data_IF_307550028567
#
_entry.id   IF_307550028567
#
_cell.length_a   1.000
_cell.length_b   1.000
_cell.length_c   1.000
_cell.angle_alpha   90.00
_cell.angle_beta   90.00
_cell.angle_gamma   90.00
#
_symmetry.space_group_name_H-M   'P 1'
#
loop_
_entity.id
_entity.type
_entity.pdbx_description
1 polymer ?
#
# COMPACT_ATOMS: atom_id res chain seq x y z
N UNK A 1 6.33 55.18 -1.25
CA UNK A 1 5.41 54.64 -2.19
C UNK A 1 5.68 53.14 -3.25
N UNK A 2 5.72 51.82 -2.47
CA UNK A 2 5.79 51.09 -3.29
C UNK A 2 4.99 50.48 -3.82
N UNK A 3 4.22 50.31 -4.93
CA UNK A 3 3.21 50.17 -5.60
C UNK A 3 3.24 48.15 -5.68
N UNK A 4 2.65 47.30 -4.93
CA UNK A 4 2.77 46.18 -4.78
C UNK A 4 1.48 45.44 -5.90
N UNK A 5 1.97 45.01 -7.29
CA UNK A 5 1.61 44.22 -7.76
C UNK A 5 0.52 42.92 -7.67
N UNK A 6 -0.98 42.91 -7.41
CA UNK A 6 -1.83 41.74 -7.05
C UNK A 6 -1.70 41.16 -8.36
N UNK A 7 -1.26 39.81 -8.69
CA UNK A 7 -1.24 38.80 -9.35
C UNK A 7 -2.88 37.97 -9.29
N UNK A 8 -3.63 38.17 -9.90
CA UNK A 8 -4.91 37.53 -9.73
C UNK A 8 -4.53 36.49 -10.62
N UNK A 9 -5.08 35.16 -9.67
CA UNK A 9 -4.51 33.77 -9.88
C UNK A 9 -6.00 33.43 -10.86
N UNK A 10 -6.43 33.26 -11.86
CA UNK A 10 -7.86 32.94 -12.80
C UNK A 10 -8.01 31.63 -12.26
N UNK A 11 -8.95 31.39 -11.15
CA UNK A 11 -9.25 30.10 -11.56
C UNK A 11 -10.33 29.25 -12.01
N UNK A 12 -10.18 28.62 -13.06
CA UNK A 12 -10.63 27.64 -13.74
C UNK A 12 -11.69 26.99 -13.10
N UNK A 13 -12.96 27.55 -13.50
CA UNK A 13 -14.25 27.31 -13.15
C UNK A 13 -14.88 26.09 -14.12
N UNK A 14 -14.64 24.79 -13.82
CA UNK A 14 -15.65 23.91 -14.97
C UNK A 14 -16.75 24.19 -14.56
N UNK A 15 -18.27 23.84 -15.17
CA UNK A 15 -19.63 24.43 -14.16
C UNK A 15 -19.66 22.76 -14.00
N UNK A 16 -20.21 22.60 -12.36
CA UNK A 16 -20.37 21.40 -11.97
C UNK A 16 -20.99 20.72 -12.53
N UNK A 17 -22.39 20.99 -13.67
CA UNK A 17 -23.23 20.19 -14.67
C UNK A 17 -22.41 19.27 -15.60
N UNK A 18 -21.30 19.69 -16.08
CA UNK A 18 -20.57 18.80 -16.62
C UNK A 18 -19.75 18.14 -16.20
N UNK A 19 -19.64 18.29 -14.66
CA UNK A 19 -18.57 17.22 -14.02
C UNK A 19 -19.39 16.22 -13.50
N UNK A 20 -20.52 16.32 -13.34
CA UNK A 20 -22.01 15.31 -13.20
C UNK A 20 -22.17 14.59 -14.22
N UNK A 21 -22.10 15.38 -15.31
CA UNK A 21 -22.76 14.43 -16.50
C UNK A 21 -21.54 13.39 -17.13
N UNK A 22 -20.59 13.94 -17.10
CA UNK A 22 -19.43 12.22 -16.99
C UNK A 22 -19.47 11.49 -15.97
N UNK A 23 -19.89 11.66 -14.73
CA UNK A 23 -20.18 11.01 -13.45
C UNK A 23 -21.34 10.30 -13.72
N UNK A 24 -22.08 10.48 -14.26
CA UNK A 24 -23.48 10.11 -14.59
C UNK A 24 -23.84 9.38 -16.12
N UNK A 25 -22.97 9.39 -16.97
CA UNK A 25 -22.64 8.47 -18.22
C UNK A 25 -21.52 6.99 -18.11
N UNK A 26 -20.70 7.67 -16.84
CA UNK A 26 -19.82 6.03 -15.85
C UNK A 26 -20.92 5.46 -15.81
N UNK A 27 -21.22 5.96 -14.50
CA UNK A 27 -22.74 5.14 -14.10
C UNK A 27 -23.66 4.40 -14.70
N UNK A 28 -24.43 5.23 -15.34
CA UNK A 28 -25.32 4.50 -16.39
C UNK A 28 -24.95 3.46 -17.53
N UNK A 29 -24.00 3.73 -18.08
CA UNK A 29 -22.77 2.72 -18.50
C UNK A 29 -22.49 1.44 -17.91
N UNK A 30 -22.15 1.57 -16.76
CA UNK A 30 -22.02 0.12 -15.88
C UNK A 30 -23.38 -0.16 -15.26
N UNK A 31 -24.45 0.41 -14.82
CA UNK A 31 -25.74 -0.32 -14.69
C UNK A 31 -26.44 -0.60 -15.93
N UNK A 32 -26.53 0.07 -17.02
CA UNK A 32 -27.12 -0.63 -17.78
C UNK A 32 -26.79 -1.68 -18.78
N UNK A 33 -25.27 -1.99 -18.59
CA UNK A 33 -24.62 -3.20 -18.92
C UNK A 33 -25.39 -4.38 -17.65
N UNK A 34 -25.26 -4.15 -16.50
CA UNK A 34 -26.18 -4.85 -15.76
C UNK A 34 -27.44 -5.89 -16.13
N UNK A 35 -28.50 -4.46 -15.83
CA UNK A 35 -29.63 -4.69 -16.10
C UNK A 35 -30.04 -5.08 -17.71
N UNK A 36 -29.28 -5.17 -18.76
CA UNK A 36 -29.86 -5.73 -20.13
C UNK A 36 -29.40 -7.06 -20.26
N UNK A 37 -28.02 -6.78 -19.46
CA UNK A 37 -27.16 -8.69 -19.57
C UNK A 37 -27.78 -9.54 -19.12
N UNK A 38 -29.30 -9.11 -17.65
CA UNK A 38 -29.88 -9.67 -16.90
C UNK A 38 -31.54 -10.44 -17.81
N UNK A 39 -31.68 -9.74 -18.77
CA UNK A 39 -32.99 -9.54 -19.72
C UNK A 39 -32.73 -10.47 -21.23
N UNK A 40 -31.66 -10.91 -21.14
CA UNK A 40 -31.49 -11.28 -22.58
C UNK A 40 -30.85 -12.68 -22.48
N UNK A 41 -30.54 -13.23 -21.36
CA UNK A 41 -30.25 -14.62 -20.66
C UNK A 41 -30.94 -15.46 -20.79
N UNK A 42 -32.65 -15.00 -21.25
CA UNK A 42 -33.56 -15.95 -21.36
C UNK A 42 -33.89 -16.28 -22.60
N UNK A 43 -33.22 -15.23 -23.45
CA UNK A 43 -33.86 -16.18 -25.06
C UNK A 43 -33.05 -16.28 -26.41
N UNK A 44 -31.45 -15.59 -25.96
CA UNK A 44 -30.63 -15.88 -27.42
C UNK A 44 -29.19 -15.78 -27.06
N UNK A 45 -28.71 -17.23 -26.74
CA UNK A 45 -27.39 -16.78 -25.99
C UNK A 45 -26.08 -16.89 -27.00
N UNK A 46 -26.56 -16.75 -28.09
CA UNK A 46 -25.75 -16.08 -29.32
C UNK A 46 -25.37 -14.64 -29.24
N UNK A 47 -26.33 -13.63 -29.11
CA UNK A 47 -26.17 -12.57 -29.05
C UNK A 47 -25.33 -12.13 -27.84
N UNK A 48 -25.60 -12.27 -26.50
CA UNK A 48 -24.80 -12.26 -25.50
C UNK A 48 -23.46 -12.00 -25.62
N UNK A 49 -22.87 -12.58 -26.18
CA UNK A 49 -21.19 -12.61 -26.60
C UNK A 49 -20.81 -11.43 -27.61
N UNK A 50 -21.40 -11.04 -28.60
CA UNK A 50 -21.38 -9.20 -29.05
C UNK A 50 -22.21 -8.16 -28.31
N UNK A 51 -22.98 -8.54 -27.37
CA UNK A 51 -23.57 -7.51 -26.75
C UNK A 51 -21.97 -6.95 -25.87
N UNK A 52 -21.56 -7.73 -25.09
CA UNK A 52 -20.37 -8.19 -24.45
C UNK A 52 -18.93 -7.34 -24.44
N UNK A 53 -18.64 -7.67 -25.86
CA UNK A 53 -18.09 -7.53 -26.67
C UNK A 53 -17.91 -6.03 -27.22
N UNK A 54 -19.12 -5.62 -27.59
CA UNK A 54 -19.52 -4.05 -28.05
C UNK A 54 -19.33 -3.32 -26.99
N UNK A 55 -19.80 -3.66 -25.80
CA UNK A 55 -19.77 -2.69 -24.92
C UNK A 55 -18.36 -2.59 -24.18
N UNK A 56 -17.82 -4.00 -24.13
CA UNK A 56 -15.82 -3.54 -23.83
C UNK A 56 -15.46 -2.73 -24.75
N UNK A 57 -15.48 -3.21 -26.34
CA UNK A 57 -14.99 -2.21 -26.76
C UNK A 57 -15.81 -0.32 -26.93
N UNK A 58 -16.74 -0.20 -26.66
CA UNK A 58 -16.63 1.06 -26.12
C UNK A 58 -16.40 1.63 -25.27
N UNK A 59 -16.44 0.81 -23.88
CA UNK A 59 -15.76 1.30 -22.60
C UNK A 59 -13.95 1.83 -23.08
N UNK A 60 -13.16 0.41 -23.68
CA UNK A 60 -12.02 0.63 -24.03
C UNK A 60 -12.00 2.20 -25.35
N UNK A 61 -12.55 2.07 -25.92
CA UNK A 61 -12.95 3.26 -26.80
C UNK A 61 -12.38 4.67 -26.51
N UNK A 62 -13.78 4.73 -25.34
CA UNK A 62 -14.22 6.03 -24.15
C UNK A 62 -13.32 6.39 -23.43
N UNK A 63 -12.35 4.97 -22.86
CA UNK A 63 -11.57 5.10 -21.58
C UNK A 63 -10.51 5.57 -22.41
N UNK A 64 -9.70 5.49 -23.78
CA UNK A 64 -8.95 5.84 -24.60
C UNK A 64 -8.73 6.96 -24.83
N UNK A 65 -10.04 7.50 -25.25
CA UNK A 65 -10.49 9.08 -25.27
C UNK A 65 -10.37 9.86 -23.84
N UNK A 66 -10.89 9.67 -22.93
CA UNK A 66 -11.19 9.88 -21.66
C UNK A 66 -9.28 10.13 -21.01
N UNK A 67 -8.50 9.15 -21.18
CA UNK A 67 -7.48 8.98 -21.08
C UNK A 67 -6.29 10.20 -21.58
N UNK A 68 -6.64 10.28 -23.37
CA UNK A 68 -5.83 11.06 -23.62
C UNK A 68 -6.19 12.79 -23.76
N UNK A 69 -7.67 12.60 -23.23
CA UNK A 69 -8.25 13.93 -23.05
C UNK A 69 -7.64 14.45 -21.53
N UNK A 70 -7.53 13.78 -20.02
CA UNK A 70 -6.55 14.06 -19.09
C UNK A 70 -5.49 13.86 -19.63
N UNK A 71 -4.91 12.96 -20.17
CA UNK A 71 -3.37 13.36 -20.05
C UNK A 71 -2.55 14.07 -20.31
N UNK A 72 -2.75 15.11 -21.28
CA UNK A 72 -2.07 15.85 -21.96
C UNK A 72 -1.63 17.42 -20.88
N UNK A 73 -2.75 17.49 -20.19
CA UNK A 73 -2.63 19.02 -19.39
C UNK A 73 -2.42 18.94 -18.08
N UNK A 74 -3.18 17.89 -17.52
CA UNK A 74 -3.52 17.51 -15.89
C UNK A 74 -2.65 16.37 -15.51
N UNK A 75 -1.71 15.70 -16.23
CA UNK A 75 -0.86 14.96 -15.85
C UNK A 75 0.23 15.57 -15.34
N UNK A 76 1.03 16.69 -16.47
CA UNK A 76 2.27 17.65 -15.91
C UNK A 76 1.82 18.02 -14.68
N UNK A 77 0.53 18.83 -14.20
CA UNK A 77 0.04 19.56 -13.16
C UNK A 77 0.07 18.73 -11.70
N UNK A 78 0.00 17.38 -12.12
CA UNK A 78 -0.20 16.05 -11.28
C UNK A 78 1.47 16.20 -10.78
N UNK A 79 2.14 15.82 -11.88
CA UNK A 79 3.70 15.65 -11.47
C UNK A 79 4.44 16.39 -10.72
N UNK A 80 3.74 17.94 -10.98
CA UNK A 80 4.78 18.88 -9.99
C UNK A 80 4.02 19.01 -8.52
N UNK A 81 3.43 18.18 -8.55
CA UNK A 81 3.21 18.20 -6.56
C UNK A 81 3.08 16.74 -5.61
N UNK A 82 3.87 16.01 -6.76
CA UNK A 82 4.02 14.20 -6.48
C UNK A 82 5.35 14.57 -5.96
N UNK A 83 5.41 14.48 -4.39
CA UNK A 83 6.74 14.14 -3.57
C UNK A 83 6.52 12.40 -3.17
N UNK A 84 7.79 11.90 -3.09
CA UNK A 84 8.16 10.64 -2.70
C UNK A 84 7.46 10.60 -1.31
N UNK A 85 7.85 11.42 -0.32
CA UNK A 85 7.77 11.54 1.16
C UNK A 85 7.17 12.87 1.24
N UNK A 86 6.46 12.94 2.10
CA UNK A 86 5.86 14.04 3.03
C UNK A 86 6.59 14.54 4.41
N UNK A 87 7.80 15.40 4.28
CA UNK A 87 8.03 15.51 5.41
C UNK A 87 7.23 16.11 6.35
N UNK A 88 6.52 16.83 6.03
CA UNK A 88 5.53 17.40 7.51
C UNK A 88 3.75 16.70 7.38
N UNK A 89 3.70 15.24 7.92
CA UNK A 89 2.47 14.69 7.84
C UNK A 89 1.10 15.98 8.74
N UNK A 90 1.85 16.62 9.06
CA UNK A 90 0.91 17.65 10.35
C UNK A 90 -0.04 19.25 9.11
N UNK A 91 0.74 18.88 7.54
CA UNK A 91 0.43 19.88 6.70
C UNK A 91 -0.89 18.99 6.21
N UNK A 92 -1.15 17.81 6.28
CA UNK A 92 -1.75 17.20 5.31
C UNK A 92 -3.22 17.61 6.50
N UNK A 93 -4.81 17.19 5.82
CA UNK A 93 -6.28 16.79 6.36
C UNK A 93 -6.12 15.92 7.54
N UNK A 94 -5.22 14.90 7.30
CA UNK A 94 -5.24 13.80 8.21
C UNK A 94 -3.68 13.63 9.55
N UNK A 95 -3.47 15.36 9.81
CA UNK A 95 -2.49 15.61 10.50
C UNK A 95 -3.36 15.55 12.16
N UNK A 96 -4.92 15.20 12.48
CA UNK A 96 -5.07 14.79 13.54
C UNK A 96 -5.23 13.50 13.94
N UNK A 97 -5.46 13.08 13.05
CA UNK A 97 -5.19 11.42 13.22
C UNK A 97 -4.25 10.82 12.78
N UNK A 98 -2.85 11.36 12.66
CA UNK A 98 -2.06 11.24 12.79
C UNK A 98 -1.27 11.62 14.43
N UNK A 99 -1.22 13.06 14.68
CA UNK A 99 -1.24 13.42 16.23
C UNK A 99 -1.50 12.29 16.94
N UNK A 100 -2.91 11.89 17.03
CA UNK A 100 -3.95 10.80 17.77
C UNK A 100 -3.17 9.72 17.90
N UNK A 101 -2.34 9.33 16.82
CA UNK A 101 -2.21 8.13 16.70
C UNK A 101 -0.74 8.05 17.22
N UNK A 102 0.38 9.03 17.17
CA UNK A 102 1.74 9.47 18.12
C UNK A 102 1.33 9.45 19.58
N UNK A 103 -0.06 10.28 19.91
CA UNK A 103 -0.09 10.56 21.42
C UNK A 103 -0.86 9.10 22.28
N UNK A 104 -1.17 8.22 21.47
CA UNK A 104 -1.61 6.94 21.79
C UNK A 104 -0.50 6.01 21.57
N UNK A 105 0.85 5.75 21.10
CA UNK A 105 1.93 5.95 20.43
C UNK A 105 1.78 3.89 21.52
N UNK A 106 1.74 4.07 22.77
CA UNK A 106 2.21 3.03 24.01
C UNK A 106 0.85 2.01 23.91
N UNK A 107 -0.10 2.64 24.34
CA UNK A 107 -1.53 2.16 23.74
C UNK A 107 -1.79 1.21 22.78
N UNK A 108 -1.54 1.73 21.73
CA UNK A 108 -1.13 0.93 20.25
C UNK A 108 -0.46 0.22 20.16
N UNK A 109 0.99 -0.34 20.87
CA UNK A 109 2.06 -0.81 20.81
C UNK A 109 1.64 -2.18 21.98
N UNK A 110 0.65 -1.46 22.81
CA UNK A 110 0.10 -2.80 23.74
C UNK A 110 -0.96 -3.97 22.95
N UNK A 111 -1.63 -2.88 22.58
CA UNK A 111 -2.75 -4.05 21.56
C UNK A 111 -2.13 -4.70 21.02
N UNK A 112 -1.07 -4.27 20.06
CA UNK A 112 -0.25 -5.11 19.11
C UNK A 112 0.58 -6.25 20.16
N UNK A 113 1.04 -6.08 21.09
CA UNK A 113 2.09 -6.65 21.84
C UNK A 113 1.14 -8.26 22.42
N UNK A 114 -0.19 -7.62 22.94
CA UNK A 114 -1.02 -8.59 23.88
C UNK A 114 -1.96 -9.41 22.33
N UNK A 115 -1.96 -8.63 21.35
CA UNK A 115 -2.19 -9.88 20.13
C UNK A 115 -1.39 -10.78 20.10
N UNK A 116 -0.35 -10.24 20.07
CA UNK A 116 1.30 -11.09 18.89
C UNK A 116 1.62 -12.25 20.21
N UNK A 117 1.46 -11.64 21.35
CA UNK A 117 1.76 -13.00 22.82
C UNK A 117 0.16 -13.99 22.23
N UNK A 118 -0.77 -13.35 22.19
CA UNK A 118 -2.05 -14.39 22.50
C UNK A 118 -1.77 -15.16 20.96
N UNK A 119 -1.44 -14.84 20.17
CA UNK A 119 -1.29 -15.72 19.13
C UNK A 119 -0.01 -16.14 18.01
N UNK A 120 1.23 -15.90 19.94
CA UNK A 120 2.70 -15.85 19.72
C UNK A 120 2.59 -17.87 18.95
N UNK A 121 3.75 -17.94 18.53
CA UNK A 121 3.95 -19.34 17.39
C UNK A 121 2.56 -19.55 16.65
N UNK A 122 1.82 -18.15 16.31
CA UNK A 122 0.54 -18.66 15.26
C UNK A 122 1.75 -18.12 14.12
N UNK A 123 1.94 -18.74 13.23
CA UNK A 123 2.82 -17.96 12.10
C UNK A 123 2.11 -16.73 11.27
N UNK A 124 2.58 -15.68 11.18
CA UNK A 124 1.86 -14.47 10.56
C UNK A 124 1.10 -14.90 9.07
N UNK A 125 0.17 -14.93 8.85
CA UNK A 125 -0.57 -15.09 7.99
C UNK A 125 0.44 -14.40 6.51
N UNK A 126 0.82 -14.86 5.94
CA UNK A 126 1.71 -14.99 4.49
C UNK A 126 0.58 -14.32 3.63
N UNK A 127 0.99 -13.33 3.05
CA UNK A 127 -0.14 -12.36 1.73
C UNK A 127 -1.55 -13.71 1.33
N UNK A 128 -2.42 -13.24 1.67
CA UNK A 128 -3.80 -13.94 1.38
C UNK A 128 -4.13 -13.91 -0.52
N UNK A 129 -3.72 -13.06 -0.49
CA UNK A 129 -3.58 -12.69 -2.56
C UNK A 129 -3.25 -13.17 -3.41
N UNK A 130 -3.55 -14.17 -4.21
CA UNK A 130 -2.67 -14.92 -5.11
C UNK A 130 -2.19 -14.12 -6.40
N UNK A 131 -2.78 -12.95 -6.63
CA UNK A 131 -1.53 -12.12 -7.58
C UNK A 131 -0.58 -11.36 -7.00
N UNK A 132 -0.01 -11.19 -5.35
CA UNK A 132 0.76 -10.41 -5.09
C UNK A 132 1.84 -12.25 -5.20
N UNK A 133 1.95 -13.03 -5.89
CA UNK A 133 2.66 -14.79 -6.31
C UNK A 133 3.87 -13.94 -6.54
N UNK A 134 4.07 -12.79 -7.60
CA UNK A 134 5.14 -12.04 -8.21
C UNK A 134 5.99 -11.79 -7.20
N UNK A 135 5.70 -11.21 -6.50
CA UNK A 135 6.46 -10.22 -5.05
C UNK A 135 6.59 -11.16 -3.82
N UNK A 136 6.01 -12.23 -3.64
CA UNK A 136 6.05 -13.11 -2.68
C UNK A 136 7.55 -14.22 -3.07
N UNK A 137 7.61 -14.20 -3.98
CA UNK A 137 8.56 -15.66 -4.54
C UNK A 137 9.53 -15.33 -3.60
N UNK A 138 10.43 -14.62 -3.18
CA UNK A 138 11.79 -13.93 -2.61
C UNK A 138 11.99 -13.54 -1.14
N UNK A 139 10.22 -13.54 -0.34
CA UNK A 139 10.10 -12.94 0.76
C UNK A 139 9.73 -14.32 1.87
N UNK A 140 9.33 -15.13 1.22
CA UNK A 140 8.49 -16.14 1.94
C UNK A 140 8.15 -16.04 2.96
N UNK A 141 7.84 -16.92 4.08
CA UNK A 141 7.50 -16.85 5.52
C UNK A 141 7.59 -15.65 6.30
N UNK A 142 8.44 -14.55 5.69
CA UNK A 142 9.26 -13.65 6.56
C UNK A 142 8.58 -12.34 5.99
N UNK A 143 7.51 -12.21 5.47
CA UNK A 143 6.48 -11.16 5.39
C UNK A 143 4.98 -11.36 5.22
N UNK A 144 4.43 -11.10 6.12
CA UNK A 144 3.23 -11.44 6.67
C UNK A 144 2.41 -10.40 7.04
N UNK A 145 1.22 -9.90 6.48
CA UNK A 145 0.56 -8.90 6.89
C UNK A 145 -1.76 -9.52 7.29
N UNK A 146 -1.83 -8.56 8.55
CA UNK A 146 -2.91 -8.75 8.99
C UNK A 146 -3.85 -7.96 8.76
N UNK A 147 -5.04 -8.20 8.10
CA UNK A 147 -6.02 -7.58 7.46
C UNK A 147 -7.01 -7.07 8.08
N UNK A 148 -6.77 -5.61 8.68
CA UNK A 148 -8.05 -5.48 9.65
C UNK A 148 -9.21 -5.03 9.26
N UNK A 149 -9.42 -3.80 8.52
CA UNK A 149 -9.85 -3.47 7.37
C UNK A 149 -9.89 -3.67 6.26
N UNK A 150 -10.75 -3.76 4.93
CA UNK A 150 -10.73 -3.57 3.50
C UNK A 150 -11.71 -3.33 2.72
N UNK A 151 -11.15 -2.08 2.27
CA UNK A 151 -12.57 -0.87 1.30
C UNK A 151 -14.34 -1.28 2.51
N UNK A 152 -13.22 -0.64 3.83
CA UNK A 152 -14.89 -0.16 4.84
C UNK A 152 -15.26 -1.80 5.42
N UNK A 153 -14.86 -3.27 4.92
CA UNK A 153 -15.21 -4.46 5.80
C UNK A 153 -14.09 -4.52 6.65
N UNK A 154 -14.92 -4.39 7.90
CA UNK A 154 -13.36 -4.94 9.00
C UNK A 154 -13.76 -6.33 9.07
N UNK A 155 -12.75 -6.98 9.76
CA UNK A 155 -12.23 -8.28 10.49
C UNK A 155 -12.81 -8.38 11.53
N UNK A 156 -13.35 -9.42 12.42
CA UNK A 156 -13.56 -9.54 13.71
C UNK A 156 -12.28 -9.49 14.60
N UNK A 157 -10.95 -9.72 14.12
CA UNK A 157 -9.96 -8.93 14.77
C UNK A 157 -9.81 -7.67 15.07
N UNK A 158 -10.20 -7.08 14.35
CA UNK A 158 -9.91 -5.68 14.43
C UNK A 158 -11.37 -5.36 15.58
N UNK A 159 -12.42 -5.44 15.66
CA UNK A 159 -13.05 -5.60 16.81
C UNK A 159 -12.47 -5.82 18.18
N UNK A 160 -12.04 -7.31 18.07
CA UNK A 160 -11.94 -7.52 19.65
C UNK A 160 -10.45 -7.37 19.56
N UNK A 161 -9.49 -7.24 19.05
CA UNK A 161 -8.11 -7.25 19.22
C UNK A 161 -7.59 -5.95 19.38
N UNK A 162 -8.01 -4.87 18.77
CA UNK A 162 -7.52 -3.72 18.83
C UNK A 162 -8.60 -2.61 18.25
N UNK A 163 -9.18 -2.55 19.27
CA UNK A 163 -10.59 -1.39 19.84
C UNK A 163 -10.07 0.03 19.71
N UNK A 164 -9.03 0.41 20.31
CA UNK A 164 -8.37 1.93 20.06
C UNK A 164 -7.73 2.45 18.63
N UNK A 165 -7.07 1.06 17.82
CA UNK A 165 -6.84 1.22 16.59
C UNK A 165 -8.06 1.34 15.72
N UNK A 166 -8.83 0.87 16.05
CA UNK A 166 -10.41 0.75 15.44
C UNK A 166 -10.78 2.09 15.67
N UNK A 167 -11.07 2.96 16.42
CA UNK A 167 -11.54 3.94 16.97
C UNK A 167 -10.81 5.05 16.59
N UNK A 168 -9.77 5.18 15.93
CA UNK A 168 -8.44 6.10 16.24
C UNK A 168 -8.94 6.55 14.40
N UNK A 169 -8.50 5.02 13.89
CA UNK A 169 -8.94 5.10 11.72
C UNK A 169 -10.48 4.79 11.32
N UNK A 170 -11.36 4.95 12.07
CA UNK A 170 -12.59 4.85 11.87
C UNK A 170 -13.11 5.62 10.26
N UNK A 171 -12.52 6.33 10.10
CA UNK A 171 -12.65 6.88 8.83
C UNK A 171 -11.64 6.74 7.68
N UNK A 172 -10.47 5.53 7.67
CA UNK A 172 -10.22 5.32 7.08
C UNK A 172 -10.66 3.56 6.30
N UNK A 173 -10.85 4.04 4.77
CA UNK A 173 -11.12 2.76 3.88
C UNK A 173 -10.67 1.72 4.30
N UNK A 174 -8.97 1.26 4.42
CA UNK A 174 -8.17 0.45 4.65
C UNK A 174 -7.11 0.49 5.27
N UNK A 175 -6.97 -0.51 6.70
CA UNK A 175 -6.35 -0.77 7.63
C UNK A 175 -5.87 -2.05 7.72
N UNK A 176 -4.43 -2.30 7.91
CA UNK A 176 -3.69 -3.62 7.97
C UNK A 176 -2.37 -3.47 9.01
N UNK A 177 -1.81 -4.29 9.16
CA UNK A 177 -0.65 -4.61 10.08
C UNK A 177 0.03 -5.40 8.81
N UNK A 178 1.42 -4.64 8.90
CA UNK A 178 2.70 -5.39 8.18
C UNK A 178 3.81 -5.53 8.99
N UNK A 179 3.90 -6.66 9.10
CA UNK A 179 4.91 -7.70 9.45
C UNK A 179 6.02 -8.19 9.20
N UNK A 180 7.50 -7.93 9.05
CA UNK A 180 8.53 -8.36 8.75
C UNK A 180 9.49 -8.73 9.66
N UNK A 181 10.21 -10.03 9.32
CA UNK A 181 11.05 -10.57 9.88
C UNK A 181 12.54 -10.53 9.55
N UNK A 182 13.53 -10.84 10.43
CA UNK A 182 14.59 -10.52 10.00
C UNK A 182 15.14 -11.25 9.25
N UNK A 183 16.02 -10.21 8.67
CA UNK A 183 16.91 -10.68 7.22
C UNK A 183 15.51 -10.65 5.78
N UNK A 184 14.45 -10.16 6.17
CA UNK A 184 13.58 -9.64 5.14
C UNK A 184 13.71 -8.72 3.93
N UNK A 185 14.16 -8.99 2.54
CA UNK A 185 13.72 -7.84 1.82
C UNK A 185 12.61 -7.97 0.88
N UNK A 186 11.85 -6.97 0.72
CA UNK A 186 10.81 -6.80 0.06
C UNK A 186 11.21 -5.88 -1.12
N UNK A 187 11.47 -6.59 -2.13
CA UNK A 187 11.50 -6.29 -4.21
C UNK A 187 11.48 -4.68 -3.96
N UNK A 188 12.12 -4.17 -4.90
CA UNK A 188 11.36 -2.52 -5.87
C UNK A 188 10.07 -2.96 -6.64
N UNK A 189 9.15 -2.35 -6.15
CA UNK A 189 7.99 -2.64 -6.68
C UNK A 189 7.03 -1.05 -6.61
N UNK A 190 5.96 -0.85 -7.38
CA UNK A 190 5.27 0.11 -7.12
C UNK A 190 3.86 0.05 -6.90
N UNK A 191 3.05 0.75 -6.29
CA UNK A 191 1.33 0.48 -5.93
C UNK A 191 0.41 1.10 -7.40
N UNK A 192 -0.25 -0.16 -7.21
CA UNK A 192 -1.35 0.36 -8.11
C UNK A 192 -2.41 1.27 -8.65
N UNK A 193 -2.34 2.06 -7.07
CA UNK A 193 -3.91 3.05 -7.30
C UNK A 193 -3.14 4.29 -7.19
N UNK A 194 -3.47 5.47 -8.01
CA UNK A 194 -2.98 6.43 -8.33
C UNK A 194 -3.73 7.78 -6.96
N UNK A 195 -4.84 7.36 -6.74
CA UNK A 195 -5.66 8.21 -5.25
C UNK A 195 -5.33 7.90 -4.26
N UNK A 196 -3.89 7.19 -3.80
CA UNK A 196 -3.69 6.66 -2.31
C UNK A 196 -2.33 7.47 -2.31
N UNK A 197 -2.41 7.65 -0.58
CA UNK A 197 -0.98 7.69 -0.09
C UNK A 197 -0.85 6.26 1.01
N UNK A 198 -0.15 6.25 1.64
CA UNK A 198 0.66 5.05 2.66
C UNK A 198 1.14 5.96 3.58
N UNK A 199 0.50 5.52 4.53
CA UNK A 199 0.96 5.96 6.31
C UNK A 199 1.24 4.38 7.27
N UNK A 200 2.71 4.17 7.36
CA UNK A 200 3.45 3.58 8.13
C UNK A 200 3.64 3.70 9.14
N UNK A 201 2.32 3.24 10.55
CA UNK A 201 3.08 3.76 11.47
C UNK A 201 3.68 2.48 12.50
N UNK A 202 5.22 3.08 13.37
CA UNK A 202 5.45 2.36 13.85
C UNK A 202 5.14 1.12 15.35
N UNK A 203 4.13 0.02 15.01
CA UNK A 203 3.95 -0.55 16.87
C UNK A 203 5.31 -1.46 17.54
N UNK A 204 6.32 -2.08 16.34
CA UNK A 204 7.40 -2.51 17.06
C UNK A 204 8.16 -2.20 16.23
N UNK A 205 9.46 -1.70 16.44
CA UNK A 205 10.29 -1.11 15.62
C UNK A 205 11.61 -1.95 16.79
N UNK A 206 12.58 -2.55 16.58
CA UNK A 206 13.93 -3.23 17.39
C UNK A 206 14.78 -2.15 17.27
N UNK A 207 15.25 -1.77 18.70
CA UNK A 207 16.33 -1.21 19.16
C UNK A 207 17.57 -1.35 18.29
N UNK A 208 18.39 -0.51 17.95
CA UNK A 208 19.54 -0.84 16.96
C UNK A 208 19.69 -0.69 15.74
N UNK A 209 18.19 -1.12 14.89
CA UNK A 209 17.86 -0.73 13.62
C UNK A 209 17.89 0.20 12.67
N UNK A 210 18.49 1.74 13.55
CA UNK A 210 17.86 2.58 12.92
C UNK A 210 19.48 3.68 12.99
N UNK A 211 20.32 3.22 13.21
CA UNK A 211 21.64 3.89 13.25
C UNK A 211 21.98 3.59 11.96
N UNK A 212 22.91 4.67 11.14
CA UNK A 212 23.30 4.74 10.15
C UNK A 212 24.72 4.68 10.11
N UNK A 213 25.64 5.28 11.13
CA UNK A 213 27.12 5.54 11.29
C UNK A 213 27.70 5.02 11.08
N UNK A 214 27.16 3.23 10.84
CA UNK A 214 28.97 2.17 10.47
C UNK A 214 29.01 1.96 9.21
N UNK A 215 27.69 2.10 8.00
CA UNK A 215 27.88 1.65 6.58
C UNK A 215 28.66 2.42 5.76
N UNK A 216 29.50 3.60 6.26
CA UNK A 216 30.68 4.29 5.47
C UNK A 216 31.91 3.88 5.67
N UNK A 217 31.94 2.53 4.92
CA UNK A 217 33.79 2.45 5.47
C UNK A 217 34.79 3.54 5.31
N UNK A 218 34.91 4.03 6.00
CA UNK A 218 36.32 4.24 6.20
C UNK A 218 37.67 3.76 7.43
N UNK A 219 38.02 3.15 6.83
CA UNK A 219 38.90 1.63 7.51
C UNK A 219 39.59 2.75 8.51
N UNK A 220 39.38 2.38 9.88
CA UNK A 220 40.29 2.93 11.07
C UNK A 220 40.38 2.05 11.91
N UNK A 221 41.10 1.39 11.74
CA UNK A 221 41.42 -0.57 12.54
C UNK A 221 41.41 0.55 14.44
N UNK A 222 40.87 0.26 14.69
CA UNK A 222 40.82 0.25 16.49
C UNK A 222 39.92 -1.41 17.24
N UNK A 223 40.40 -2.44 17.61
CA UNK A 223 39.96 -3.38 18.36
C UNK A 223 39.01 -3.28 19.19
N UNK A 224 37.69 -2.92 18.99
CA UNK A 224 36.45 -3.15 19.64
C UNK A 224 35.87 -4.13 19.08
N UNK A 225 35.30 -5.08 19.70
CA UNK A 225 33.83 -6.14 18.99
C UNK A 225 32.92 -5.18 18.67
N UNK A 226 33.27 -4.91 17.28
CA UNK A 226 31.81 -3.92 16.75
C UNK A 226 30.71 -5.27 15.95
N UNK A 227 29.67 -5.07 17.13
CA UNK A 227 28.80 -6.17 16.98
C UNK A 227 28.64 -5.09 14.87
N UNK A 228 28.12 -5.78 14.12
CA UNK A 228 28.05 -5.24 12.66
C UNK A 228 26.13 -4.84 12.70
N UNK A 229 26.28 -3.27 12.78
CA UNK A 229 24.59 -2.86 13.20
C UNK A 229 23.92 -3.21 11.55
N UNK A 230 22.99 -3.76 11.37
CA UNK A 230 21.93 -4.29 11.01
C UNK A 230 21.06 -3.10 10.28
N UNK A 231 20.54 -2.58 9.15
CA UNK A 231 20.01 -1.56 9.05
C UNK A 231 18.42 -2.19 8.68
N UNK A 232 17.79 -1.22 8.98
CA UNK A 232 16.15 -1.18 8.66
C UNK A 232 15.53 0.07 7.45
N UNK A 233 15.15 -0.05 6.74
CA UNK A 233 14.87 1.39 6.10
C UNK A 233 13.79 1.06 4.67
N UNK A 234 12.71 1.86 4.84
CA UNK A 234 12.32 2.40 3.20
C UNK A 234 12.90 2.65 2.11
N UNK A 235 13.06 2.20 1.27
CA UNK A 235 13.77 2.74 0.07
C UNK A 235 12.20 3.63 -0.55
N UNK A 236 12.86 4.59 -1.27
CA UNK A 236 11.64 5.12 -2.24
C UNK A 236 12.51 5.92 -3.41
N UNK A 237 12.51 5.73 -4.44
CA UNK A 237 12.84 6.03 -5.78
C UNK A 237 12.51 7.77 -5.50
N UNK A 238 13.50 8.79 -5.68
CA UNK A 238 13.07 10.02 -6.11
C UNK A 238 13.02 10.17 -7.74
N UNK A 239 12.28 11.12 -7.93
CA UNK A 239 12.66 11.37 -9.36
C UNK A 239 14.29 11.66 -10.16
N UNK A 240 14.82 11.83 -11.32
CA UNK A 240 15.88 12.14 -11.40
C UNK A 240 16.95 13.43 -10.81
N UNK A 241 16.18 14.43 -10.87
CA UNK A 241 16.41 15.72 -10.31
C UNK A 241 16.84 15.55 -8.58
N UNK A 242 16.51 14.87 -7.83
CA UNK A 242 16.51 14.46 -6.40
C UNK A 242 17.42 13.42 -6.12
N UNK A 243 18.34 12.92 -7.39
CA UNK A 243 19.44 11.62 -7.01
C UNK A 243 20.49 11.70 -5.80
N UNK A 244 20.46 11.11 -4.97
CA UNK A 244 21.94 11.26 -3.60
C UNK A 244 22.47 10.16 -4.26
N UNK A 245 23.31 10.04 -3.04
CA UNK A 245 24.87 8.96 -3.64
C UNK A 245 23.76 7.81 -4.00
N UNK A 246 24.60 7.04 -4.68
CA UNK A 246 24.36 5.95 -5.57
C UNK A 246 24.67 5.28 -4.96
N UNK A 247 23.26 3.82 -4.18
CA UNK A 247 23.65 3.22 -3.77
C UNK A 247 23.53 1.50 -4.53
N UNK A 248 24.17 0.71 -4.62
CA UNK A 248 24.20 -0.60 -5.05
C UNK A 248 23.55 -1.50 -4.06
N UNK A 249 22.35 -1.99 -3.91
CA UNK A 249 22.14 -3.06 -3.01
C UNK A 249 22.82 -4.06 -3.16
N UNK A 250 23.37 -4.70 -2.53
CA UNK A 250 24.23 -5.93 -2.42
C UNK A 250 22.85 -6.67 -1.31
N UNK A 251 22.10 -7.47 -2.40
CA UNK A 251 21.82 -8.90 -1.89
C UNK A 251 23.20 -9.38 -1.44
N UNK A 252 22.45 -10.07 -0.12
CA UNK A 252 23.76 -10.99 0.63
C UNK A 252 24.25 -12.22 -0.35
N UNK A 253 25.05 -12.59 -0.70
CA UNK A 253 25.93 -12.94 -1.40
C UNK A 253 25.30 -14.88 -1.17
N UNK A 254 25.10 -15.17 -0.05
CA UNK A 254 24.24 -16.25 0.33
C UNK A 254 22.83 -16.71 -0.23
N UNK A 255 21.80 -15.82 -0.60
CA UNK A 255 20.27 -15.86 -1.06
C UNK A 255 20.78 -17.08 -2.40
N UNK A 256 20.09 -18.45 -1.72
CA UNK A 256 20.08 -19.21 -2.59
C UNK A 256 20.15 -19.03 -4.50
N UNK A 257 20.86 -19.58 -5.19
CA UNK A 257 20.82 -18.92 -6.55
C UNK A 257 19.60 -18.69 -7.64
N UNK A 258 18.62 -18.68 -7.09
CA UNK A 258 17.15 -18.38 -8.23
C UNK A 258 16.65 -16.98 -8.41
N UNK A 259 17.48 -15.90 -7.50
CA UNK A 259 18.03 -14.42 -8.85
C UNK A 259 17.84 -14.97 -10.40
N UNK A 260 17.25 -14.86 -11.22
CA UNK A 260 17.35 -15.55 -12.76
C UNK A 260 18.38 -14.31 -12.94
N UNK A 261 19.63 -15.36 -13.57
CA UNK A 261 20.89 -14.92 -14.23
C UNK A 261 20.29 -14.31 -15.32
N UNK A 262 20.02 -12.71 -15.10
CA UNK A 262 19.94 -12.03 -16.00
C UNK A 262 20.98 -11.38 -16.29
N UNK A 263 21.63 -12.02 -17.47
CA UNK A 263 23.14 -11.43 -17.57
C UNK A 263 23.48 -10.02 -17.98
N UNK A 264 22.22 -9.19 -18.01
CA UNK A 264 22.56 -7.64 -18.03
C UNK A 264 21.82 -6.90 -17.08
N UNK A 265 21.95 -7.77 -15.81
CA UNK A 265 21.52 -6.92 -14.53
C UNK A 265 22.49 -5.44 -14.31
N UNK A 266 22.55 -4.56 -15.14
CA UNK A 266 22.74 -3.41 -14.77
C UNK A 266 22.24 -3.47 -13.14
N UNK A 267 23.25 -3.37 -12.54
CA UNK A 267 22.58 -3.23 -10.55
C UNK A 267 21.50 -1.97 -10.65
N UNK A 268 19.97 -2.49 -10.35
CA UNK A 268 19.28 -1.00 -10.07
C UNK A 268 20.25 -0.24 -8.78
N UNK A 269 20.47 0.77 -9.64
CA UNK A 269 21.08 1.89 -8.57
C UNK A 269 19.81 2.73 -8.33
N UNK A 270 19.64 2.63 -7.48
CA UNK A 270 18.23 3.35 -6.54
C UNK A 270 18.70 4.60 -5.91
N UNK A 271 18.92 5.67 -6.51
CA UNK A 271 19.47 7.34 -5.94
C UNK A 271 18.11 7.56 -5.26
N UNK A 272 17.95 6.77 -4.60
CA UNK A 272 16.05 7.05 -3.42
C UNK A 272 16.53 7.70 -2.32
N UNK A 273 15.36 8.35 -1.58
CA UNK A 273 15.30 8.85 -0.23
C UNK A 273 15.09 7.67 0.53
N UNK A 274 15.98 7.75 2.01
CA UNK A 274 15.40 6.90 3.39
C UNK A 274 14.43 7.00 4.14
N UNK A 275 14.04 6.10 4.20
CA UNK A 275 12.75 6.89 5.73
C UNK A 275 13.38 5.38 6.64
N UNK A 276 14.07 5.81 7.87
CA UNK A 276 13.59 4.36 8.78
C UNK A 276 12.58 4.63 9.96
N UNK A 277 12.10 3.46 10.39
CA UNK A 277 10.60 3.14 11.18
C UNK A 277 11.32 4.00 12.55
N UNK A 278 10.59 4.39 13.13
CA UNK A 278 10.59 4.79 14.65
C UNK A 278 9.66 3.94 15.31
N UNK A 279 9.67 3.91 16.45
CA UNK A 279 8.17 2.96 17.29
C UNK A 279 7.28 4.77 17.25
N UNK A 280 6.48 4.09 17.71
CA UNK A 280 5.32 5.28 18.05
C UNK A 280 5.05 6.12 16.82
N UNK A 281 5.77 6.47 15.79
CA UNK A 281 6.21 7.41 14.74
C UNK A 281 5.63 7.45 13.22
N UNK A 282 5.31 8.06 12.31
CA UNK A 282 4.52 7.67 11.43
C UNK A 282 5.60 8.12 10.12
N UNK A 283 5.45 7.32 8.89
CA UNK A 283 6.17 7.80 7.81
C UNK A 283 4.99 8.07 6.65
N UNK A 284 5.04 9.19 5.61
CA UNK A 284 3.79 8.97 4.58
C UNK A 284 4.49 9.09 3.03
N UNK A 285 4.09 8.41 2.67
CA UNK A 285 4.67 8.52 1.07
C UNK A 285 3.66 8.02 -0.10
N UNK A 286 4.34 8.72 -0.48
CA UNK A 286 3.16 7.99 -2.40
C UNK A 286 3.80 6.36 -2.26
N UNK A 287 2.60 5.66 -2.41
CA UNK A 287 3.32 4.02 -3.10
C UNK A 287 3.39 4.20 -4.57
N UNK A 288 2.85 5.08 -5.34
CA UNK A 288 3.28 5.29 -7.08
C UNK A 288 4.90 5.50 -6.81
N UNK A 289 5.94 5.73 -6.23
CA UNK A 289 6.92 5.29 -6.80
C UNK A 289 7.74 4.15 -6.50
N UNK A 290 8.49 4.04 -7.08
CA UNK A 290 9.41 2.94 -6.77
C UNK A 290 9.73 2.52 -5.59
N UNK A 291 9.16 1.82 -4.82
CA UNK A 291 9.27 1.49 -3.16
C UNK A 291 10.24 0.15 -3.01
N UNK A 292 11.06 -0.34 -1.83
CA UNK A 292 11.36 -1.09 -1.22
C UNK A 292 11.60 -1.69 0.22
N UNK A 293 11.72 -2.95 0.77
CA UNK A 293 11.71 -2.70 2.27
C UNK A 293 12.70 -3.21 2.55
N UNK A 294 13.66 -3.12 3.11
CA UNK A 294 14.97 -4.04 3.97
C UNK A 294 14.61 -3.58 5.71
N UNK A 295 14.55 -5.14 6.04
CA UNK A 295 14.79 -5.51 7.78
C UNK A 295 15.54 -6.42 8.10
N UNK A 296 16.80 -5.83 8.18
CA UNK A 296 18.31 -6.65 8.45
C UNK A 296 18.01 -7.18 10.19
N UNK A 297 16.94 -6.79 11.38
CA UNK A 297 17.40 -6.42 12.34
C UNK A 297 15.89 -6.88 12.78
N UNK A 298 15.87 -7.79 13.50
CA UNK A 298 14.68 -8.05 14.75
C UNK A 298 13.18 -8.51 13.79
N UNK A 299 12.25 -8.92 14.37
CA UNK A 299 11.00 -8.74 13.92
C UNK A 299 10.19 -7.25 14.12
N UNK A 300 9.95 -6.48 12.82
CA UNK A 300 9.12 -5.14 12.88
C UNK A 300 7.34 -5.21 12.94
N UNK A 301 6.71 -4.65 13.34
CA UNK A 301 5.38 -4.46 13.36
C UNK A 301 5.46 -2.84 12.87
N UNK A 302 4.24 -2.50 11.96
CA UNK A 302 4.09 -1.23 11.38
C UNK A 302 2.35 -1.91 11.29
N UNK A 303 1.48 -0.48 11.09
CA UNK A 303 0.32 -0.22 10.91
C UNK A 303 0.45 0.57 9.48
N UNK A 304 -0.64 -0.54 8.75
CA UNK A 304 -0.14 0.27 6.93
C UNK A 304 -1.87 0.80 6.94
N UNK A 305 -2.03 2.05 6.45
CA UNK A 305 -3.18 2.55 6.18
C UNK A 305 -3.18 3.02 4.69
N UNK A 306 -3.87 3.07 3.81
CA UNK A 306 -3.98 3.50 2.53
C UNK A 306 -5.19 4.65 2.62
N UNK A 307 -4.51 5.98 2.73
CA UNK A 307 -5.21 8.00 2.97
C UNK A 307 -5.59 7.99 1.08
N UNK A 308 -6.61 8.32 1.15
CA UNK A 308 -6.97 9.06 -0.13
C UNK A 308 -6.17 10.48 -0.44
N UNK A 309 -5.54 10.78 -1.52
CA UNK A 309 -4.87 11.83 -2.17
C UNK A 309 -6.01 13.03 -1.46
N UNK A 310 -5.63 13.97 -0.54
CA UNK A 310 -6.06 14.87 -0.26
C UNK A 310 -5.53 16.33 -2.05
N UNK A 311 -4.99 16.24 -2.41
CA UNK A 311 -4.11 16.98 -3.26
C UNK A 311 -4.61 16.45 -4.58
N UNK A 312 -5.10 15.56 -4.90
CA UNK A 312 -6.09 15.38 -5.96
C UNK A 312 -7.53 14.92 -5.97
N UNK A 313 -7.78 16.79 -5.32
CA UNK A 313 -10.00 16.43 -5.00
C UNK A 313 -10.22 17.13 -6.18
N UNK A 314 -9.98 16.60 -7.38
CA UNK A 314 -10.57 17.32 -8.86
C UNK A 314 -11.63 16.46 -8.98
N UNK A 315 -12.48 16.98 -9.48
CA UNK A 315 -13.98 16.44 -10.06
C UNK A 315 -14.81 15.43 -8.93
N UNK A 316 -14.36 15.63 -7.56
CA UNK A 316 -15.17 15.19 -6.50
C UNK A 316 -14.75 13.39 -7.15
N UNK A 317 -13.60 13.01 -7.41
CA UNK A 317 -12.95 11.89 -7.34
C UNK A 317 -12.87 11.22 -6.39
N UNK A 318 -12.39 12.03 -5.54
CA UNK A 318 -12.24 11.77 -4.04
C UNK A 318 -13.79 11.14 -3.45
N UNK A 319 -14.55 11.84 -3.29
CA UNK A 319 -15.78 11.31 -2.81
C UNK A 319 -16.27 10.01 -3.97
N UNK A 320 -16.04 10.42 -4.64
CA UNK A 320 -16.35 8.63 -5.83
C UNK A 320 -15.50 7.61 -4.99
N UNK A 321 -14.54 7.98 -4.90
CA UNK A 321 -13.57 6.81 -4.14
C UNK A 321 -13.96 6.44 -2.70
N UNK A 322 -14.17 7.61 -2.25
CA UNK A 322 -14.44 6.91 -0.46
C UNK A 322 -15.62 6.32 -0.75
N UNK A 323 -16.64 6.74 -1.81
CA UNK A 323 -17.93 6.66 -1.67
C UNK A 323 -17.65 4.60 -2.85
N UNK A 324 -17.00 4.51 -3.53
CA UNK A 324 -16.56 3.19 -3.73
C UNK A 324 -16.04 2.35 -2.83
N UNK A 325 -15.15 2.98 -2.14
CA UNK A 325 -14.30 2.10 -1.38
C UNK A 325 -15.41 1.57 -0.20
N UNK A 326 -16.25 2.83 0.55
CA UNK A 326 -16.79 2.41 1.52
C UNK A 326 -18.40 1.52 1.14
N UNK A 327 -18.76 1.54 0.17
CA UNK A 327 -20.39 1.34 0.14
C UNK A 327 -20.11 0.42 -1.07
N UNK A 328 -19.16 0.34 -2.31
CA UNK A 328 -19.06 -1.02 -2.84
C UNK A 328 -17.79 -1.75 -2.37
N UNK A 329 -17.30 -1.48 -1.86
CA UNK A 329 -15.74 -2.13 -1.72
C UNK A 329 -15.73 -3.81 -1.12
N UNK A 330 -16.98 -3.84 -0.12
CA UNK A 330 -17.75 -5.12 0.68
C UNK A 330 -18.18 -6.13 -0.39
N UNK A 331 -18.49 -5.86 -1.88
CA UNK A 331 -19.01 -6.60 -2.81
C UNK A 331 -18.00 -7.22 -3.72
N UNK A 332 -16.54 -6.92 -3.44
CA UNK A 332 -15.60 -7.18 -4.41
C UNK A 332 -15.29 -9.05 -3.75
N UNK A 333 -15.43 -9.91 -4.58
CA UNK A 333 -14.81 -11.12 -3.66
C UNK A 333 -13.96 -11.20 -2.83
N UNK A 334 -12.68 -10.39 -3.86
CA UNK A 334 -11.62 -10.38 -2.94
C UNK A 334 -11.49 -9.78 -1.19
N UNK A 335 -11.72 -8.44 -1.29
CA UNK A 335 -12.23 -7.91 0.01
C UNK A 335 -13.00 -8.66 0.79
N UNK A 336 -13.62 -9.79 0.51
CA UNK A 336 -14.63 -10.52 1.29
C UNK A 336 -13.84 -12.23 1.53
N UNK A 337 -12.90 -12.16 1.09
CA UNK A 337 -11.78 -13.29 0.86
C UNK A 337 -10.62 -13.14 1.79
N UNK A 338 -10.10 -11.69 1.17
CA UNK A 338 -9.01 -11.67 2.71
C UNK A 338 -9.52 -10.89 3.98
N UNK A 339 -10.74 -10.77 4.46
CA UNK A 339 -11.15 -10.85 5.81
C UNK A 339 -11.64 -11.47 6.28
N UNK A 340 -12.33 -12.37 6.05
CA UNK A 340 -12.94 -13.52 5.82
C UNK A 340 -11.85 -14.65 6.53
N UNK A 341 -10.72 -15.30 5.69
CA UNK A 341 -9.28 -15.78 5.92
C UNK A 341 -8.60 -14.91 7.31
N UNK A 342 -8.82 -13.72 7.24
CA UNK A 342 -8.30 -12.48 8.42
C UNK A 342 -9.25 -13.51 9.84
N UNK A 343 -10.32 -13.83 9.84
CA UNK A 343 -11.15 -14.19 10.92
C UNK A 343 -11.15 -15.56 10.82
N UNK A 344 -11.05 -16.39 9.78
CA UNK A 344 -11.03 -17.90 9.64
C UNK A 344 -9.69 -18.30 10.51
N UNK A 345 -8.49 -17.24 10.01
CA UNK A 345 -7.62 -17.79 11.32
C UNK A 345 -6.96 -17.55 12.31
N UNK A 346 -7.31 -16.66 12.51
CA UNK A 346 -7.45 -15.76 14.03
C UNK A 346 -8.66 -16.13 15.19
N UNK A 347 -9.64 -17.10 14.49
CA UNK A 347 -11.07 -17.83 15.43
C UNK A 347 -10.44 -18.04 16.59
N UNK A 348 -9.08 -18.56 17.07
CA UNK A 348 -8.30 -19.21 17.71
C UNK A 348 -6.50 -18.95 17.79
N UNK A 349 -6.64 -19.20 18.69
CA UNK A 349 -5.17 -19.82 18.84
C UNK A 349 -4.35 -20.90 18.16
N UNK A 350 -5.06 -22.14 18.24
CA UNK A 350 -5.26 -23.16 17.76
C UNK A 350 -4.79 -23.02 16.32
N UNK A 351 -6.26 -22.76 15.73
CA UNK A 351 -6.62 -22.30 14.25
C UNK A 351 -5.36 -21.73 13.31
N UNK A 352 -5.22 -20.41 13.86
CA UNK A 352 -3.87 -19.80 14.00
C UNK A 352 -2.63 -20.51 13.37
N UNK A 353 -2.66 -21.77 13.88
CA UNK A 353 -1.17 -22.05 13.94
C UNK A 353 -1.28 -23.13 12.55
N UNK A 354 -2.96 -23.50 12.24
CA UNK A 354 -2.65 -24.35 11.15
C UNK A 354 -3.15 -23.64 9.83
N UNK A 355 -3.29 -22.23 9.78
CA UNK A 355 -3.59 -21.76 8.75
C UNK A 355 -1.97 -21.96 7.69
N UNK A 356 -0.74 -21.40 8.13
CA UNK A 356 0.00 -21.35 7.58
C UNK A 356 0.18 -22.74 6.70
N UNK A 357 0.30 -24.04 7.55
CA UNK A 357 0.24 -25.71 6.60
C UNK A 357 -0.51 -25.68 5.47
N UNK A 358 -1.64 -24.88 5.54
CA UNK A 358 -2.66 -25.36 4.42
C UNK A 358 -1.86 -24.53 3.04
N UNK A 359 -1.61 -22.81 3.31
CA UNK A 359 -0.64 -21.81 2.24
C UNK A 359 0.37 -23.24 2.09
N UNK A 360 1.34 -23.44 2.43
CA UNK A 360 2.55 -23.76 2.40
C UNK A 360 2.21 -24.71 1.21
N UNK A 361 1.04 -25.70 1.65
CA UNK A 361 0.64 -26.71 0.47
C UNK A 361 0.32 -26.07 -0.55
N UNK A 362 -0.68 -25.55 -0.76
CA UNK A 362 -1.12 -24.52 -1.74
C UNK A 362 -0.22 -24.17 -3.24
N UNK A 363 0.81 -23.32 -2.28
CA UNK A 363 2.08 -23.04 -3.35
C UNK A 363 2.99 -24.12 -3.53
N UNK A 364 2.92 -25.18 -3.38
CA UNK A 364 3.41 -26.29 -3.49
C UNK A 364 3.45 -27.37 -4.51
N UNK A 365 1.69 -27.18 -4.48
CA UNK A 365 0.68 -28.20 -5.37
C UNK A 365 0.73 -27.58 -6.96
N UNK A 366 1.00 -26.32 -6.79
CA UNK A 366 0.02 -25.47 -8.45
C UNK A 366 1.70 -25.86 -9.37
N UNK A 367 2.98 -26.36 -8.95
CA UNK A 367 3.51 -26.21 -9.86
C UNK A 367 3.68 -28.05 -10.10
N UNK A 368 2.65 -28.11 -11.21
CA UNK A 368 2.83 -29.13 -12.45
C UNK A 368 2.79 -28.28 -13.68
#
# INVERSE_FOLDING_TARGET
>A
MKSSSSSSSTEMRIPLKQAILVLLMGIASSIGICVWTGHLNAQHPFSLSRAIWRAHYAYERNWRWLSHVVRLRDWRWLHKQVQPFFDDPQQTPYAQLFASMEAQSEALTQEWMQFAKTYSGAPLIGNVLPDHAGYNQYVGDRWSTLWLRMLGLESEVFHRDFPLLRKLTQNVAFVGISVTHENTFIDIHRGYNPLILRYLFGLQVPEGCNQEDNCNGTTTTTNTTNEEEKPMFLLVNAPDEQQGEEWAVRYPQHQPSRVPNKKNSNKPTVGGLKAHWEQGKGILFDDLFEHGVVNLCGTRAVVWLDLPRWDLQFWGLQSVYNFVSWRLGYLLPYTKTAIRRTNDCFASAETARQCNQEDGLIVKGKKQ
#
